data_IF_341795296680
#
_entry.id   IF_341795296680
#
_cell.length_a   1.000
_cell.length_b   1.000
_cell.length_c   1.000
_cell.angle_alpha   90.00
_cell.angle_beta   90.00
_cell.angle_gamma   90.00
#
_symmetry.space_group_name_H-M   'P 1'
#
loop_
_entity.id
_entity.type
_entity.pdbx_description
1 polymer ?
#
# COMPACT_ATOMS: atom_id res chain seq x y z
N UNK A 1 7.30 -28.40 0.01
CA UNK A 1 6.65 -27.18 -1.49
C UNK A 1 5.81 -28.27 -2.15
N UNK A 2 4.53 -27.38 -1.75
CA UNK A 2 3.64 -28.66 -2.67
C UNK A 2 4.15 -28.12 -4.15
N UNK A 3 3.92 -29.00 -5.04
CA UNK A 3 4.07 -28.40 -7.03
C UNK A 3 2.73 -29.19 -7.15
N UNK A 4 2.04 -27.59 -7.83
CA UNK A 4 1.41 -28.24 -8.84
C UNK A 4 1.66 -28.11 -10.52
N UNK A 5 2.13 -29.58 -10.79
CA UNK A 5 2.43 -29.46 -12.66
C UNK A 5 1.40 -29.61 -13.26
N UNK A 6 1.12 -28.77 -14.39
CA UNK A 6 0.46 -29.46 -15.38
C UNK A 6 0.98 -29.62 -16.61
N UNK A 7 1.38 -31.59 -16.33
CA UNK A 7 1.27 -32.06 -17.58
C UNK A 7 -0.25 -32.59 -18.02
N UNK A 8 -0.27 -32.21 -19.40
CA UNK A 8 -1.58 -32.32 -20.09
C UNK A 8 -2.63 -32.32 -19.48
N UNK A 9 -4.02 -31.84 -20.42
CA UNK A 9 -5.08 -31.19 -19.98
C UNK A 9 -6.05 -31.76 -18.59
N UNK A 10 -5.09 -32.37 -17.54
CA UNK A 10 -5.60 -32.42 -15.95
C UNK A 10 -4.87 -31.86 -15.43
N UNK A 11 -4.63 -31.44 -14.26
CA UNK A 11 -3.86 -30.97 -13.74
C UNK A 11 -3.32 -31.69 -12.55
N UNK A 12 -2.18 -32.11 -12.36
CA UNK A 12 -1.62 -33.47 -11.43
C UNK A 12 -1.20 -33.01 -10.31
N UNK A 13 -1.75 -32.63 -9.00
CA UNK A 13 -1.37 -32.32 -7.92
C UNK A 13 -0.45 -33.55 -7.53
N UNK A 14 0.42 -33.42 -6.93
CA UNK A 14 1.58 -34.37 -6.89
C UNK A 14 1.95 -33.36 -5.36
N UNK A 15 1.26 -34.38 -4.06
CA UNK A 15 1.60 -34.25 -2.87
C UNK A 15 3.35 -34.86 -2.49
N UNK A 16 4.27 -34.43 -2.10
CA UNK A 16 5.51 -35.18 -1.53
C UNK A 16 5.37 -35.84 -0.01
N UNK A 17 4.26 -35.58 0.61
CA UNK A 17 4.56 -36.14 2.00
C UNK A 17 5.21 -35.53 2.64
N UNK A 18 5.86 -34.35 2.19
CA UNK A 18 6.65 -33.84 3.15
C UNK A 18 6.00 -32.58 3.71
N UNK A 19 6.38 -32.26 5.08
CA UNK A 19 5.74 -30.87 5.80
C UNK A 19 6.36 -29.86 5.09
N UNK A 20 6.43 -28.97 4.72
CA UNK A 20 7.31 -27.66 5.06
C UNK A 20 6.28 -26.68 5.77
N UNK A 21 7.41 -26.80 7.09
CA UNK A 21 6.55 -25.49 7.85
C UNK A 21 8.33 -23.94 8.42
N UNK A 22 7.74 -22.88 7.63
CA UNK A 22 7.66 -21.77 7.81
C UNK A 22 7.59 -20.96 9.34
N UNK A 23 8.13 -20.88 10.03
CA UNK A 23 8.39 -20.08 11.12
C UNK A 23 8.75 -18.73 11.75
N UNK A 24 7.06 -17.45 11.46
CA UNK A 24 8.27 -16.55 11.68
C UNK A 24 7.62 -15.51 12.68
N UNK A 25 8.64 -15.25 13.24
CA UNK A 25 7.92 -14.56 14.96
C UNK A 25 8.78 -13.31 14.74
N UNK A 26 7.59 -12.19 14.40
CA UNK A 26 7.54 -10.38 14.47
C UNK A 26 7.18 -9.89 15.35
N UNK A 27 7.89 -8.83 16.35
CA UNK A 27 7.42 -8.09 17.78
C UNK A 27 7.52 -6.94 17.44
N UNK A 28 6.50 -6.11 17.21
CA UNK A 28 6.33 -5.15 16.93
C UNK A 28 5.11 -3.91 18.10
N UNK A 29 6.03 -2.20 17.87
CA UNK A 29 5.94 -1.66 19.08
C UNK A 29 5.30 -0.82 18.21
N UNK A 30 3.51 -0.03 18.81
CA UNK A 30 2.76 0.72 18.44
C UNK A 30 2.42 1.67 19.46
N UNK A 31 3.29 2.65 19.13
CA UNK A 31 2.56 3.50 20.27
C UNK A 31 1.77 4.82 19.43
N UNK A 32 1.01 5.18 20.52
CA UNK A 32 -0.18 6.34 20.23
C UNK A 32 -0.12 7.38 21.09
N UNK A 33 -0.22 8.41 20.68
CA UNK A 33 -0.42 9.66 21.04
C UNK A 33 -1.30 10.55 21.19
N UNK A 34 -2.42 10.94 21.76
CA UNK A 34 -3.74 11.17 21.50
C UNK A 34 -3.72 13.03 22.23
N UNK A 35 -3.82 13.80 21.47
CA UNK A 35 -3.51 15.47 22.49
C UNK A 35 -5.10 16.36 22.03
N UNK A 36 -5.60 16.76 23.13
CA UNK A 36 -6.73 17.56 22.74
C UNK A 36 -6.86 18.50 23.76
N UNK A 37 -7.44 19.69 23.34
CA UNK A 37 -7.10 21.11 23.83
C UNK A 37 -8.56 21.58 23.62
N UNK A 38 -9.13 22.34 24.36
CA UNK A 38 -10.34 22.88 24.74
C UNK A 38 -10.32 24.08 25.02
N UNK A 39 -9.93 25.55 24.41
CA UNK A 39 -10.00 26.54 24.91
C UNK A 39 -11.43 27.29 25.26
N UNK A 40 -12.02 27.20 24.91
CA UNK A 40 -13.44 27.33 24.64
C UNK A 40 -14.31 26.49 23.94
N UNK A 41 -15.76 26.52 24.37
CA UNK A 41 -16.78 25.45 24.04
C UNK A 41 -16.68 25.48 22.14
N UNK A 42 -16.43 26.70 21.67
CA UNK A 42 -16.37 26.68 20.55
C UNK A 42 -14.84 26.07 19.79
N UNK A 43 -14.10 26.10 20.04
CA UNK A 43 -13.02 26.12 19.60
C UNK A 43 -12.19 24.43 20.22
N UNK A 44 -11.56 23.49 19.17
CA UNK A 44 -11.29 22.29 19.56
C UNK A 44 -9.95 22.08 18.77
N UNK A 45 -8.98 21.68 19.23
CA UNK A 45 -7.33 21.33 19.10
C UNK A 45 -7.20 20.26 19.52
N UNK A 46 -6.55 19.60 18.57
CA UNK A 46 -6.32 18.36 18.52
C UNK A 46 -4.72 17.56 17.28
N UNK A 47 -4.22 17.34 18.57
CA UNK A 47 -2.89 16.82 17.87
C UNK A 47 -2.68 15.29 18.02
N UNK A 48 -2.52 14.48 16.95
CA UNK A 48 -1.73 12.73 17.06
C UNK A 48 -0.80 12.30 16.50
N UNK A 49 -0.63 12.13 17.18
CA UNK A 49 1.03 10.34 16.79
C UNK A 49 0.98 9.54 17.03
N UNK A 50 1.06 9.04 16.02
CA UNK A 50 0.43 7.10 15.82
C UNK A 50 1.60 6.35 14.88
N UNK A 51 1.78 4.90 15.45
CA UNK A 51 2.32 3.93 14.59
C UNK A 51 1.04 3.17 14.40
N UNK A 52 1.37 2.69 13.11
CA UNK A 52 0.39 1.42 12.52
C UNK A 52 1.11 0.86 11.87
N UNK A 53 0.41 -0.79 11.77
CA UNK A 53 0.84 -1.56 11.15
C UNK A 53 0.46 -2.27 10.03
N UNK A 54 1.11 -2.33 8.67
CA UNK A 54 -0.45 -3.09 7.97
C UNK A 54 0.59 -4.43 7.31
N UNK A 55 -0.28 -5.56 7.86
CA UNK A 55 0.53 -7.19 7.84
C UNK A 55 0.13 -7.06 6.07
N UNK A 56 1.22 -7.97 5.28
CA UNK A 56 0.98 -8.69 4.11
C UNK A 56 -0.62 -9.86 3.87
N UNK A 57 -1.08 -9.73 2.63
CA UNK A 57 -2.13 -10.81 2.69
C UNK A 57 -1.66 -12.07 3.01
N UNK A 58 -2.44 -13.28 3.60
CA UNK A 58 -1.96 -14.12 3.65
C UNK A 58 -1.88 -15.31 2.47
N UNK A 59 -2.38 -14.77 1.12
CA UNK A 59 -2.05 -15.32 -0.18
C UNK A 59 -0.82 -15.16 -0.52
N UNK A 60 -0.28 -13.98 -0.06
CA UNK A 60 0.86 -13.76 -0.31
C UNK A 60 2.16 -14.32 -0.06
N UNK A 61 2.17 -14.66 1.18
CA UNK A 61 2.90 -15.05 2.26
C UNK A 61 2.79 -16.75 2.03
N UNK A 62 2.19 -17.30 1.73
CA UNK A 62 1.78 -18.98 2.01
C UNK A 62 2.73 -19.40 0.95
N UNK A 63 3.96 -20.27 1.07
CA UNK A 63 4.54 -21.20 0.68
C UNK A 63 4.55 -22.11 -0.62
N UNK A 64 3.37 -21.29 -1.74
CA UNK A 64 2.91 -21.89 -2.51
C UNK A 64 3.53 -21.69 -4.08
N UNK A 65 4.35 -21.87 -5.28
CA UNK A 65 4.16 -21.89 -6.20
C UNK A 65 3.61 -22.61 -7.02
N UNK A 66 2.72 -22.00 -8.10
CA UNK A 66 1.87 -22.57 -8.92
C UNK A 66 2.68 -22.08 -10.45
N UNK A 67 3.21 -23.52 -10.72
CA UNK A 67 3.46 -23.45 -12.21
C UNK A 67 2.33 -23.60 -13.59
N UNK A 68 1.98 -22.40 -14.23
CA UNK A 68 1.53 -22.10 -15.49
C UNK A 68 1.94 -22.62 -17.04
N UNK A 69 1.39 -24.04 -16.71
CA UNK A 69 1.57 -24.23 -17.89
C UNK A 69 3.08 -24.65 -18.92
N UNK A 70 2.71 -24.29 -19.88
CA UNK A 70 3.20 -23.98 -20.98
C UNK A 70 4.20 -22.89 -21.55
N UNK A 71 3.75 -21.91 -20.26
CA UNK A 71 4.41 -20.59 -20.35
C UNK A 71 5.36 -20.63 -19.87
N UNK A 72 6.39 -21.04 -19.38
CA UNK A 72 6.98 -21.01 -18.26
C UNK A 72 7.58 -19.90 -17.52
N UNK A 73 5.86 -20.09 -16.93
CA UNK A 73 5.95 -18.84 -15.96
C UNK A 73 5.64 -19.63 -14.58
N UNK A 74 5.36 -18.96 -13.55
CA UNK A 74 5.15 -19.26 -12.11
C UNK A 74 4.63 -18.03 -11.78
N UNK A 75 3.73 -18.15 -10.40
CA UNK A 75 2.87 -17.50 -9.50
C UNK A 75 3.58 -18.18 -8.02
N UNK A 76 4.67 -16.82 -8.07
CA UNK A 76 5.94 -16.67 -7.32
C UNK A 76 5.26 -16.15 -5.86
N UNK A 77 5.06 -16.91 -4.58
CA UNK A 77 4.39 -16.03 -3.33
C UNK A 77 5.70 -15.51 -2.45
N UNK A 78 5.89 -14.58 -2.17
CA UNK A 78 7.03 -13.92 -1.56
C UNK A 78 6.56 -14.43 0.11
N UNK A 79 7.16 -15.19 0.73
CA UNK A 79 6.94 -15.76 2.63
C UNK A 79 7.53 -15.13 3.34
N UNK A 80 8.39 -14.28 2.75
CA UNK A 80 9.40 -13.23 3.56
C UNK A 80 8.94 -12.11 3.78
N UNK A 81 8.11 -11.38 2.96
CA UNK A 81 7.42 -10.10 3.05
C UNK A 81 6.98 -9.66 4.62
N UNK A 82 7.61 -8.57 5.09
CA UNK A 82 7.83 -8.10 6.09
C UNK A 82 6.07 -6.90 6.21
N UNK A 83 5.44 -6.72 7.01
CA UNK A 83 4.50 -5.52 7.45
C UNK A 83 5.29 -4.55 6.87
N UNK A 84 4.42 -3.85 6.51
CA UNK A 84 4.57 -1.95 6.55
C UNK A 84 4.38 -1.41 7.57
N UNK A 85 4.91 -0.87 8.44
CA UNK A 85 4.89 0.50 8.78
C UNK A 85 4.79 1.70 9.15
N UNK A 86 3.90 2.48 9.40
CA UNK A 86 2.78 3.75 9.21
C UNK A 86 3.39 5.00 10.65
N UNK A 87 4.32 5.62 10.56
CA UNK A 87 4.61 6.59 11.30
C UNK A 87 3.10 8.15 10.73
N UNK A 88 2.30 8.06 11.32
CA UNK A 88 1.51 9.37 11.35
C UNK A 88 1.66 10.41 12.36
N UNK A 89 1.27 11.59 11.60
CA UNK A 89 1.24 12.38 12.45
C UNK A 89 0.05 13.51 12.44
N UNK A 90 -1.00 13.97 12.96
CA UNK A 90 -2.16 15.07 12.48
C UNK A 90 -2.28 15.91 13.55
N UNK A 91 -2.90 16.81 12.94
CA UNK A 91 -2.84 17.59 13.49
C UNK A 91 -4.40 19.09 12.72
N UNK A 92 -4.92 18.79 13.56
CA UNK A 92 -6.64 19.83 13.72
C UNK A 92 -6.91 20.68 14.47
N UNK A 93 -7.56 21.81 13.97
CA UNK A 93 -8.45 23.03 14.71
C UNK A 93 -9.10 22.90 14.17
N UNK A 94 -10.73 22.94 15.00
CA UNK A 94 -12.05 23.31 14.29
C UNK A 94 -12.86 24.53 15.60
N UNK A 95 -13.98 24.94 14.50
CA UNK A 95 -14.62 26.18 15.13
C UNK A 95 -16.01 25.50 14.68
N UNK A 96 -16.94 25.76 16.21
CA UNK A 96 -18.03 25.54 16.10
C UNK A 96 -19.11 26.99 16.75
N UNK A 97 -19.84 27.49 15.85
CA UNK A 97 -20.67 28.83 16.44
C UNK A 97 -21.92 29.02 15.41
N UNK A 98 -22.50 29.50 16.40
CA UNK A 98 -24.03 29.16 15.73
C UNK A 98 -24.15 29.97 14.21
N UNK A 99 -23.76 31.07 13.93
CA UNK A 99 -23.46 32.24 12.59
C UNK A 99 -22.79 31.62 12.18
N UNK A 100 -21.71 31.11 12.26
CA UNK A 100 -20.36 30.88 11.09
C UNK A 100 -20.18 28.99 11.03
N UNK A 101 -21.11 28.81 11.91
CA UNK A 101 -20.82 27.09 11.39
C UNK A 101 -19.96 26.16 11.71
N UNK A 102 -19.76 25.36 11.41
CA UNK A 102 -18.65 24.64 11.70
C UNK A 102 -17.58 24.69 10.43
N UNK A 103 -16.13 25.02 10.94
CA UNK A 103 -14.96 25.19 9.98
C UNK A 103 -13.97 23.98 10.73
N UNK A 104 -13.51 23.12 10.37
CA UNK A 104 -11.86 22.89 10.15
C UNK A 104 -11.18 22.57 9.14
N UNK A 105 -9.50 22.83 10.13
CA UNK A 105 -9.00 22.83 9.22
C UNK A 105 -8.10 21.62 9.60
N UNK A 106 -7.29 20.55 9.10
CA UNK A 106 -6.41 19.04 9.23
C UNK A 106 -4.98 19.39 8.20
N UNK A 107 -4.17 19.17 9.01
CA UNK A 107 -2.92 18.83 8.51
C UNK A 107 -2.42 17.48 8.98
N UNK A 108 -2.02 16.70 7.98
CA UNK A 108 -1.70 15.14 8.17
C UNK A 108 -0.58 14.77 7.31
N UNK A 109 0.79 13.52 8.14
CA UNK A 109 1.73 13.48 7.37
C UNK A 109 1.84 11.62 7.55
N UNK A 110 2.07 11.07 6.53
CA UNK A 110 2.75 9.69 6.85
C UNK A 110 3.88 9.31 6.07
N UNK A 111 4.75 8.97 7.20
CA UNK A 111 5.63 8.46 6.65
C UNK A 111 5.75 6.63 6.47
N UNK A 112 5.61 6.19 5.89
CA UNK A 112 5.65 4.47 5.71
C UNK A 112 7.29 3.84 5.13
N UNK A 113 7.03 2.96 5.90
CA UNK A 113 8.16 2.06 5.92
C UNK A 113 7.71 0.10 4.99
N UNK A 114 8.59 -0.25 4.58
CA UNK A 114 8.16 -1.79 4.12
C UNK A 114 7.16 -1.48 2.92
N UNK A 115 6.70 -0.18 2.46
CA UNK A 115 5.66 -0.85 1.26
C UNK A 115 5.10 -1.79 0.78
N UNK A 116 4.70 -2.72 0.94
CA UNK A 116 4.20 -3.73 -0.12
C UNK A 116 3.65 -3.19 -1.58
N UNK A 117 4.35 -3.99 -2.29
CA UNK A 117 3.73 -3.65 -3.76
C UNK A 117 4.37 -4.74 -4.26
N UNK A 118 3.43 -4.91 -5.87
CA UNK A 118 3.54 -5.83 -6.68
C UNK A 118 4.53 -5.26 -8.12
N UNK A 119 5.26 -5.57 -8.39
CA UNK A 119 6.36 -5.58 -9.22
C UNK A 119 5.78 -5.72 -10.45
N UNK A 120 4.69 -6.85 -10.59
CA UNK A 120 4.09 -7.26 -11.84
C UNK A 120 4.83 -8.58 -12.62
N UNK A 121 5.33 -8.93 -13.39
CA UNK A 121 6.02 -9.45 -13.93
C UNK A 121 7.40 -9.63 -14.23
N UNK A 122 8.38 -10.48 -13.77
CA UNK A 122 9.74 -10.53 -13.28
C UNK A 122 10.25 -11.25 -14.78
N UNK A 123 11.16 -11.16 -15.18
CA UNK A 123 12.06 -12.36 -16.02
C UNK A 123 13.03 -12.50 -15.08
N UNK A 124 13.52 -13.68 -15.17
CA UNK A 124 14.16 -14.94 -14.41
C UNK A 124 15.92 -15.29 -15.31
N UNK A 125 16.58 -14.37 -15.04
CA UNK A 125 18.09 -14.91 -15.64
C UNK A 125 18.88 -16.41 -14.87
N UNK A 126 18.56 -16.60 -13.32
CA UNK A 126 18.95 -17.49 -12.90
C UNK A 126 18.09 -18.50 -11.89
N UNK A 127 17.11 -19.15 -13.00
CA UNK A 127 16.84 -19.88 -12.36
C UNK A 127 16.89 -20.69 -10.90
N UNK A 128 17.99 -20.57 -10.29
CA UNK A 128 18.48 -21.47 -9.17
C UNK A 128 18.50 -20.88 -8.18
N UNK A 129 18.81 -19.31 -8.03
CA UNK A 129 18.28 -18.43 -7.18
C UNK A 129 17.01 -18.76 -6.26
N UNK A 130 16.08 -19.32 -7.48
CA UNK A 130 14.57 -18.87 -7.12
C UNK A 130 14.18 -20.48 -6.18
N UNK A 131 15.33 -21.57 -6.66
CA UNK A 131 14.76 -23.20 -6.44
C UNK A 131 13.68 -23.93 -7.71
N UNK A 132 13.95 -22.84 -8.81
CA UNK A 132 13.55 -23.18 -10.24
C UNK A 132 14.03 -24.15 -10.54
N UNK A 133 13.61 -25.29 -11.37
CA UNK A 133 14.13 -26.14 -12.59
C UNK A 133 14.91 -25.48 -13.55
N UNK A 134 15.93 -25.77 -13.69
CA UNK A 134 17.08 -25.18 -15.31
C UNK A 134 16.82 -26.00 -16.45
N UNK A 135 15.50 -26.25 -16.68
CA UNK A 135 14.88 -27.13 -17.83
C UNK A 135 14.36 -26.03 -18.97
N UNK A 136 14.69 -25.26 -18.10
CA UNK A 136 13.52 -24.07 -18.93
C UNK A 136 14.65 -22.50 -19.28
N UNK A 137 14.14 -22.43 -20.49
CA UNK A 137 15.80 -21.47 -20.97
C UNK A 137 14.99 -19.83 -20.38
N UNK A 138 13.83 -19.48 -19.86
CA UNK A 138 13.22 -18.39 -19.48
C UNK A 138 12.15 -18.63 -19.03
N UNK A 139 12.28 -17.78 -17.59
CA UNK A 139 10.72 -18.31 -16.67
C UNK A 139 10.47 -16.31 -16.22
N UNK A 140 9.22 -16.93 -16.03
CA UNK A 140 8.71 -15.58 -15.47
C UNK A 140 7.94 -15.64 -13.91
N UNK A 141 8.05 -14.96 -13.52
CA UNK A 141 7.45 -14.88 -12.08
C UNK A 141 6.42 -13.67 -12.38
N UNK A 142 4.97 -13.88 -11.97
CA UNK A 142 4.02 -13.14 -12.50
C UNK A 142 3.38 -13.01 -11.05
N UNK A 143 3.38 -11.28 -10.74
CA UNK A 143 2.53 -11.04 -9.43
C UNK A 143 3.66 -10.90 -8.14
N UNK A 144 5.02 -10.94 -8.56
CA UNK A 144 5.96 -10.67 -7.57
C UNK A 144 5.13 -9.49 -6.62
N UNK A 145 5.07 -10.08 -5.43
CA UNK A 145 5.12 -9.12 -4.53
C UNK A 145 6.58 -8.82 -2.90
N UNK A 146 6.51 -7.31 -2.90
CA UNK A 146 7.85 -7.50 -2.41
C UNK A 146 8.02 -6.26 -1.83
N UNK A 147 8.78 -6.03 -0.29
CA UNK A 147 8.38 -4.84 0.32
C UNK A 147 9.67 -3.78 -0.22
N UNK A 148 8.56 -2.23 -0.59
CA UNK A 148 9.73 -1.56 -1.24
C UNK A 148 10.49 -0.50 0.38
N UNK A 149 12.22 -0.90 -0.04
CA UNK A 149 13.09 -0.38 0.48
C UNK A 149 13.04 0.98 0.76
N UNK A 150 12.19 2.09 0.28
CA UNK A 150 12.65 3.48 0.27
C UNK A 150 11.52 3.59 0.78
N UNK A 151 11.43 4.64 1.62
CA UNK A 151 9.92 5.28 2.29
C UNK A 151 9.68 6.04 1.45
N UNK A 152 8.12 5.94 1.64
CA UNK A 152 7.04 6.86 1.42
C UNK A 152 6.49 7.79 2.32
N UNK A 153 6.51 8.68 1.53
CA UNK A 153 6.09 10.21 2.66
C UNK A 153 4.53 10.42 1.72
N UNK A 154 3.51 11.05 2.57
CA UNK A 154 2.32 11.31 2.11
C UNK A 154 2.56 12.52 3.16
N UNK A 155 2.00 13.58 2.83
CA UNK A 155 1.81 14.98 3.01
C UNK A 155 -0.02 15.44 2.58
N UNK A 156 -0.79 16.00 3.50
CA UNK A 156 -1.66 16.71 2.86
C UNK A 156 -2.71 17.73 4.02
N UNK A 157 -3.64 18.15 3.48
CA UNK A 157 -4.32 19.22 4.25
C UNK A 157 -5.86 19.24 3.75
N UNK A 158 -6.77 18.75 5.07
CA UNK A 158 -8.46 18.82 4.89
C UNK A 158 -8.38 20.43 5.13
N UNK A 159 -9.82 21.10 4.70
CA UNK A 159 -10.79 22.51 4.92
C UNK A 159 -12.03 21.38 4.93
N UNK A 160 -12.90 21.83 6.24
CA UNK A 160 -14.30 21.54 5.89
C UNK A 160 -14.83 22.82 6.31
N UNK A 161 -15.90 22.88 5.78
CA UNK A 161 -17.04 23.73 6.39
C UNK A 161 -18.08 23.87 6.18
N UNK A 162 -19.13 23.79 7.21
CA UNK A 162 -20.48 23.65 6.99
C UNK A 162 -21.39 24.02 7.78
N UNK A 163 -22.33 25.07 7.12
CA UNK A 163 -23.13 25.76 7.91
C UNK A 163 -24.83 25.95 7.45
N UNK A 164 -25.80 26.51 8.50
CA UNK A 164 -27.01 26.69 8.00
C UNK A 164 -27.21 28.60 7.98
N UNK A 165 -27.98 28.98 7.05
CA UNK A 165 -28.11 30.11 7.08
C UNK A 165 -29.49 30.69 7.50
N UNK A 166 -29.77 30.26 8.95
CA UNK A 166 -31.23 30.29 9.40
C UNK A 166 -31.10 32.06 9.52
N UNK A 167 -30.29 32.77 9.83
CA UNK A 167 -30.39 34.38 9.81
C UNK A 167 -30.56 35.03 8.73
N UNK A 168 -30.87 34.14 7.36
CA UNK A 168 -30.74 34.83 6.11
C UNK A 168 -32.72 35.26 6.12
N UNK A 169 -32.83 36.33 5.00
CA UNK A 169 -34.34 36.36 5.03
C UNK A 169 -35.21 35.50 3.35
N UNK A 170 -36.20 35.59 3.95
CA UNK A 170 -37.15 34.57 2.15
C UNK A 170 -36.90 33.74 2.42
N UNK A 171 -36.09 33.01 1.15
CA UNK A 171 -36.20 31.66 0.44
C UNK A 171 -34.37 31.25 0.62
N UNK A 172 -33.77 31.96 1.30
CA UNK A 172 -32.25 31.76 1.98
C UNK A 172 -32.32 31.41 3.17
N UNK A 173 -33.72 31.62 3.99
CA UNK A 173 -33.74 30.81 5.05
C UNK A 173 -33.75 29.67 5.34
N UNK A 174 -32.13 29.15 6.36
CA UNK A 174 -32.30 27.52 6.24
C UNK A 174 -31.49 26.85 5.02
N UNK A 175 -31.31 27.82 3.60
CA UNK A 175 -30.19 27.08 3.29
C UNK A 175 -29.21 26.46 4.11
N UNK A 176 -28.39 25.32 3.37
CA UNK A 176 -27.36 24.34 4.28
C UNK A 176 -26.65 24.60 3.19
N UNK A 177 -25.12 24.92 3.56
CA UNK A 177 -23.76 24.83 2.62
C UNK A 177 -22.82 23.47 3.47
N UNK A 178 -22.54 22.58 2.63
CA UNK A 178 -21.36 21.86 3.03
C UNK A 178 -20.11 21.90 1.83
N UNK A 179 -18.73 21.99 2.59
CA UNK A 179 -17.92 22.33 1.69
C UNK A 179 -17.05 21.77 2.08
N UNK A 180 -16.11 20.62 1.63
CA UNK A 180 -14.61 19.89 1.53
C UNK A 180 -14.11 20.33 0.83
N UNK A 181 -12.52 20.59 1.23
CA UNK A 181 -11.63 20.80 -0.14
C UNK A 181 -10.31 19.34 1.10
N UNK A 182 -9.86 18.48 0.23
CA UNK A 182 -8.43 18.02 0.26
C UNK A 182 -7.17 17.83 -0.46
N UNK A 183 -6.42 18.27 0.02
CA UNK A 183 -5.39 18.32 -0.86
C UNK A 183 -3.79 17.55 -0.27
N UNK A 184 -3.85 16.49 -1.55
CA UNK A 184 -2.30 15.20 -0.69
C UNK A 184 -1.54 15.32 -1.30
N UNK A 185 -0.47 15.38 -0.79
CA UNK A 185 0.94 15.25 -1.63
C UNK A 185 1.65 13.94 -1.09
N UNK A 186 2.36 13.28 -2.38
CA UNK A 186 2.68 11.87 -2.04
C UNK A 186 4.45 11.54 -2.89
N UNK A 187 5.29 11.06 -2.04
CA UNK A 187 6.61 10.90 -2.92
C UNK A 187 7.33 9.44 -2.36
N UNK A 188 7.05 8.75 -3.48
CA UNK A 188 7.34 7.03 -4.02
C UNK A 188 8.17 7.55 -4.78
N UNK A 189 9.62 6.30 -3.91
CA UNK A 189 10.32 5.86 -5.04
C UNK A 189 10.14 3.88 -4.74
N UNK A 190 10.71 3.36 -6.00
CA UNK A 190 10.70 2.65 -6.38
C UNK A 190 11.75 1.78 -6.71
N UNK A 191 12.24 0.40 -6.08
CA UNK A 191 13.47 -0.14 -6.74
C UNK A 191 13.32 -0.16 -8.33
N UNK A 192 14.39 -0.07 -8.86
CA UNK A 192 14.19 -0.29 -10.46
C UNK A 192 14.30 -1.82 -10.95
N UNK A 193 13.57 -2.30 -12.09
CA UNK A 193 13.24 -3.83 -11.87
C UNK A 193 14.26 -4.30 -12.81
N UNK A 194 15.02 -5.10 -12.44
CA UNK A 194 16.02 -6.08 -12.89
C UNK A 194 16.01 -5.83 -14.70
N UNK A 195 14.73 -5.56 -15.06
CA UNK A 195 14.86 -5.49 -16.62
C UNK A 195 15.44 -4.02 -17.08
N UNK A 196 16.12 -3.23 -15.79
CA UNK A 196 16.84 -2.03 -16.51
C UNK A 196 18.12 -2.56 -16.92
N UNK A 197 18.35 -3.69 -16.88
CA UNK A 197 19.73 -4.54 -17.40
C UNK A 197 19.63 -4.83 -18.90
N UNK A 198 18.55 -4.96 -19.40
CA UNK A 198 18.30 -5.28 -21.03
C UNK A 198 17.45 -4.11 -21.47
N UNK A 199 17.35 -3.44 -21.24
CA UNK A 199 16.49 -2.49 -21.67
C UNK A 199 17.13 -0.70 -21.08
N UNK A 200 17.70 -0.14 -22.33
CA UNK A 200 18.08 1.39 -21.93
C UNK A 200 16.74 1.78 -21.97
N UNK A 201 16.24 2.78 -20.93
CA UNK A 201 15.25 3.09 -20.54
C UNK A 201 15.05 4.44 -20.97
N UNK A 202 16.17 5.07 -20.82
CA UNK A 202 16.18 6.75 -22.23
C UNK A 202 16.57 6.34 -23.36
N UNK A 203 15.97 5.34 -24.18
CA UNK A 203 16.28 4.51 -25.41
C UNK A 203 14.86 5.05 -25.59
N UNK A 204 14.36 5.96 -26.59
CA UNK A 204 12.94 5.99 -27.49
C UNK A 204 12.69 4.78 -27.78
N UNK A 205 11.78 4.16 -27.43
CA UNK A 205 11.28 2.69 -27.73
C UNK A 205 11.23 2.61 -29.37
N UNK A 206 11.63 1.94 -30.37
CA UNK A 206 11.90 1.27 -31.72
C UNK A 206 10.46 1.29 -32.37
N UNK A 207 9.88 2.51 -33.19
CA UNK A 207 8.78 3.08 -33.60
C UNK A 207 7.74 3.47 -32.90
N UNK A 208 7.91 4.30 -31.94
CA UNK A 208 7.55 5.68 -31.38
C UNK A 208 8.39 6.90 -32.51
N UNK A 209 7.68 7.25 -33.51
CA UNK A 209 7.56 8.25 -33.88
C UNK A 209 6.62 9.59 -33.68
#
# INVERSE_FOLDING_TARGET
TAYRAQQSAQPNLVFTGEEYTHKRKNSYSLPALFLRYRPADWLNIRAAWTNTLTRPNYSDIIPLQEYLGTASAVDWRNQDLEPGESENKDFSISLNQDRIGFISFGYFTKNIKNLIFSSGRLYITDPSEFGLPNNVEKWQILNYTDNNSYKVLLNGFELDYQTRFWYLPGMLNGLVLNANYTFIESNVKYPRNILDQFFDWDATPPGVI
#
